data_IF_086275006867
#
_entry.id   IF_086275006867
#
_cell.length_a   1.000
_cell.length_b   1.000
_cell.length_c   1.000
_cell.angle_alpha   90.00
_cell.angle_beta   90.00
_cell.angle_gamma   90.00
#
_symmetry.space_group_name_H-M   'P 1'
#
loop_
_entity.id
_entity.type
_entity.pdbx_description
1 polymer ?
#
# COMPACT_ATOMS: atom_id res chain seq x y z
N UNK A 1 29.83 -4.05 62.20
CA UNK A 1 29.46 -4.93 61.48
C UNK A 1 28.81 -4.94 59.71
N UNK A 2 29.94 -5.71 58.57
CA UNK A 2 29.72 -5.49 57.76
C UNK A 2 29.18 -6.23 57.11
N UNK A 3 28.32 -6.24 55.77
CA UNK A 3 27.39 -6.73 54.74
C UNK A 3 27.60 -5.70 53.24
N UNK A 4 28.42 -5.48 52.98
CA UNK A 4 28.75 -6.44 51.54
C UNK A 4 27.48 -6.99 50.93
N UNK A 5 26.61 -5.80 49.69
CA UNK A 5 26.09 -6.75 48.42
C UNK A 5 26.48 -5.89 47.59
N UNK A 6 27.48 -6.41 46.56
CA UNK A 6 27.34 -7.17 45.35
C UNK A 6 26.56 -6.45 44.37
N UNK A 7 27.56 -5.71 43.44
CA UNK A 7 27.03 -6.04 42.03
C UNK A 7 26.80 -6.70 41.31
N UNK A 8 25.50 -6.96 40.37
CA UNK A 8 25.21 -7.84 39.60
C UNK A 8 25.63 -6.98 38.22
N UNK A 9 26.51 -7.43 37.48
CA UNK A 9 26.40 -6.75 36.07
C UNK A 9 26.06 -7.95 34.98
N UNK A 10 24.54 -7.85 34.76
CA UNK A 10 24.12 -8.13 33.57
C UNK A 10 24.89 -7.96 32.15
N UNK A 11 26.02 -8.76 31.50
CA UNK A 11 26.21 -8.11 30.16
C UNK A 11 25.32 -8.89 29.31
N UNK A 12 24.31 -8.22 28.70
CA UNK A 12 23.51 -8.50 27.40
C UNK A 12 24.28 -8.94 26.46
N UNK A 13 24.76 -9.77 25.37
CA UNK A 13 25.32 -10.00 24.43
C UNK A 13 24.25 -9.86 23.68
N UNK A 14 25.06 -8.71 22.67
CA UNK A 14 24.02 -8.41 21.18
C UNK A 14 24.26 -8.93 19.76
N UNK A 15 23.83 -10.28 19.87
CA UNK A 15 23.88 -11.32 18.66
C UNK A 15 23.29 -10.48 17.61
N UNK A 16 23.62 -10.00 16.67
CA UNK A 16 23.30 -9.21 15.57
C UNK A 16 23.14 -10.74 14.24
N UNK A 17 22.34 -10.86 14.40
CA UNK A 17 21.42 -11.83 12.84
C UNK A 17 21.46 -11.15 11.58
N UNK A 18 22.46 -11.05 10.77
CA UNK A 18 22.43 -10.62 9.86
C UNK A 18 21.74 -11.83 9.02
N UNK A 19 20.42 -11.27 8.60
CA UNK A 19 19.97 -12.31 7.97
C UNK A 19 18.87 -11.28 6.81
N UNK A 20 19.27 -10.55 5.88
CA UNK A 20 18.84 -9.68 5.27
C UNK A 20 18.70 -9.55 3.70
N UNK A 21 20.30 -10.13 2.96
CA UNK A 21 20.90 -9.98 1.39
C UNK A 21 20.57 -11.06 1.09
N UNK A 22 19.77 -11.62 0.85
CA UNK A 22 19.88 -12.89 -0.18
C UNK A 22 18.50 -12.95 -0.90
N UNK A 23 17.58 -12.28 -0.64
CA UNK A 23 16.52 -12.27 -1.86
C UNK A 23 16.19 -11.12 -2.78
N UNK A 24 17.50 -10.26 -3.10
CA UNK A 24 17.35 -9.46 -4.17
C UNK A 24 18.68 -10.44 -5.35
N UNK A 25 19.09 -11.32 -5.02
CA UNK A 25 20.19 -12.03 -6.20
C UNK A 25 19.40 -12.94 -6.84
N UNK A 26 18.34 -13.37 -6.19
CA UNK A 26 17.68 -14.56 -6.38
C UNK A 26 16.59 -14.58 -8.20
N UNK A 27 16.33 -13.19 -7.78
CA UNK A 27 15.09 -12.65 -9.05
C UNK A 27 16.11 -12.15 -10.50
N UNK A 28 17.61 -11.73 -10.13
CA UNK A 28 18.35 -11.48 -11.09
C UNK A 28 18.47 -12.53 -12.02
N UNK A 29 18.72 -13.92 -11.55
CA UNK A 29 19.68 -15.26 -12.30
C UNK A 29 18.84 -15.73 -12.56
N UNK A 30 17.01 -15.41 -11.91
CA UNK A 30 15.90 -16.64 -13.09
C UNK A 30 15.54 -15.53 -14.13
N UNK A 31 15.74 -14.71 -14.54
CA UNK A 31 15.76 -13.93 -16.05
C UNK A 31 16.78 -14.11 -17.44
N UNK A 32 17.84 -14.62 -16.79
CA UNK A 32 18.93 -15.48 -17.84
C UNK A 32 18.92 -16.73 -18.63
N UNK A 33 17.57 -17.43 -17.44
CA UNK A 33 17.16 -18.81 -17.85
C UNK A 33 16.22 -19.08 -19.08
N UNK A 34 15.89 -17.91 -18.94
CA UNK A 34 14.68 -17.99 -19.91
C UNK A 34 14.91 -16.84 -21.46
N UNK A 35 16.37 -16.80 -22.05
CA UNK A 35 16.40 -16.53 -22.81
C UNK A 35 16.30 -17.42 -24.13
N UNK A 36 14.96 -17.08 -24.05
CA UNK A 36 14.30 -17.57 -25.57
C UNK A 36 15.06 -16.88 -26.81
N UNK A 37 15.25 -17.84 -27.64
CA UNK A 37 15.69 -17.60 -29.22
C UNK A 37 15.97 -15.95 -29.73
N UNK A 38 16.92 -15.69 -29.85
CA UNK A 38 17.17 -13.81 -30.57
C UNK A 38 16.31 -13.29 -31.40
N UNK A 39 15.24 -13.58 -30.62
CA UNK A 39 14.29 -11.99 -31.14
C UNK A 39 15.79 -10.54 -31.26
N UNK A 40 15.84 -10.43 -32.97
CA UNK A 40 16.36 -8.97 -32.51
C UNK A 40 15.54 -8.08 -31.58
N UNK A 41 16.80 -7.45 -31.02
CA UNK A 41 15.90 -6.38 -29.90
C UNK A 41 15.52 -5.37 -30.65
N UNK A 42 14.05 -5.50 -30.56
CA UNK A 42 13.59 -4.64 -30.71
C UNK A 42 13.49 -3.03 -29.89
N UNK A 43 14.11 -2.44 -30.61
CA UNK A 43 14.96 -0.72 -29.83
C UNK A 43 14.08 -0.18 -30.23
N UNK A 44 12.62 0.30 -28.92
CA UNK A 44 11.81 0.89 -29.13
C UNK A 44 11.71 2.55 -30.39
N UNK A 45 10.88 2.74 -30.59
CA UNK A 45 11.09 4.32 -31.08
C UNK A 45 11.52 5.57 -30.80
N UNK A 46 12.57 6.44 -30.90
CA UNK A 46 13.00 7.16 -30.45
C UNK A 46 11.89 8.39 -30.84
N UNK A 47 11.27 8.38 -29.82
CA UNK A 47 10.03 9.35 -29.56
C UNK A 47 10.66 10.55 -28.45
N UNK A 48 10.20 11.71 -28.51
CA UNK A 48 10.62 12.36 -27.17
C UNK A 48 9.70 12.32 -26.33
N UNK A 49 10.46 12.58 -25.28
CA UNK A 49 9.64 12.66 -23.72
C UNK A 49 8.29 12.87 -23.74
N UNK A 50 7.85 13.88 -23.63
CA UNK A 50 6.66 14.12 -23.84
C UNK A 50 5.47 13.36 -24.52
N UNK A 51 5.68 12.95 -25.69
CA UNK A 51 4.91 11.92 -26.42
C UNK A 51 4.97 10.13 -25.68
N UNK A 52 5.99 9.67 -25.04
CA UNK A 52 6.16 9.11 -24.09
C UNK A 52 5.26 9.31 -22.92
N UNK A 53 5.11 9.83 -22.14
CA UNK A 53 4.62 10.26 -21.21
C UNK A 53 2.82 10.58 -21.57
N UNK A 54 2.32 11.09 -22.89
CA UNK A 54 1.07 11.09 -23.17
C UNK A 54 0.76 9.78 -23.63
N UNK A 55 1.09 8.96 -23.87
CA UNK A 55 1.29 7.14 -24.15
C UNK A 55 0.94 6.78 -23.31
N UNK A 56 1.64 6.68 -22.03
CA UNK A 56 1.26 6.22 -20.88
C UNK A 56 0.12 6.72 -19.93
N UNK A 57 0.04 7.70 -20.03
CA UNK A 57 -1.08 8.34 -19.89
C UNK A 57 -2.70 7.86 -19.93
N UNK A 58 -2.41 7.88 -21.34
CA UNK A 58 -3.15 6.51 -22.04
C UNK A 58 -3.79 4.94 -22.00
N UNK A 59 -3.20 4.74 -20.90
CA UNK A 59 -3.14 3.39 -20.43
C UNK A 59 -3.44 2.70 -19.49
N UNK A 60 -5.16 2.35 -19.63
CA UNK A 60 -6.00 2.20 -18.63
C UNK A 60 -5.27 1.40 -17.56
N UNK A 61 -4.82 0.12 -17.90
CA UNK A 61 -4.29 -1.13 -17.29
C UNK A 61 -2.80 -0.58 -16.40
N UNK A 62 -3.45 0.07 -15.07
CA UNK A 62 -2.51 0.61 -14.38
C UNK A 62 -1.43 -0.20 -13.64
N UNK A 63 -2.02 -1.23 -13.47
CA UNK A 63 -0.76 -3.11 -13.54
C UNK A 63 -0.37 -3.25 -14.43
N UNK A 64 -0.49 -3.22 -15.80
CA UNK A 64 0.64 -3.21 -16.38
C UNK A 64 1.56 -2.39 -16.86
N UNK A 65 0.69 -1.24 -16.85
CA UNK A 65 2.07 0.09 -16.39
C UNK A 65 2.84 -0.47 -15.52
N UNK A 66 2.61 -0.28 -14.38
CA UNK A 66 3.60 -0.44 -13.03
C UNK A 66 4.32 -2.02 -13.18
N UNK A 67 3.89 -2.77 -13.48
CA UNK A 67 4.65 -4.34 -13.19
C UNK A 67 4.97 -4.97 -14.60
N UNK A 68 4.57 -4.20 -15.72
CA UNK A 68 5.40 -4.79 -16.56
C UNK A 68 6.02 -3.42 -17.80
N UNK A 69 5.36 -2.73 -18.30
CA UNK A 69 5.81 -1.70 -18.80
C UNK A 69 6.75 -0.64 -17.76
N UNK A 70 7.22 -0.70 -16.53
CA UNK A 70 7.80 -0.27 -15.86
C UNK A 70 9.20 -0.48 -15.93
N UNK A 71 9.57 -1.92 -16.55
CA UNK A 71 10.69 -2.89 -16.31
C UNK A 71 11.34 -3.28 -17.45
N UNK A 72 10.64 -2.22 -18.96
CA UNK A 72 11.30 -2.39 -20.00
C UNK A 72 12.53 -1.74 -20.14
N UNK A 73 12.31 -0.74 -19.90
CA UNK A 73 13.63 -0.02 -19.99
C UNK A 73 13.94 1.18 -18.45
N UNK A 74 15.37 1.84 -18.28
CA UNK A 74 15.13 2.90 -17.61
C UNK A 74 14.56 4.20 -17.70
N UNK A 75 14.47 4.49 -19.29
CA UNK A 75 13.88 5.77 -19.52
C UNK A 75 11.85 4.88 -19.53
N UNK A 76 11.64 3.61 -19.78
CA UNK A 76 10.29 3.67 -19.50
C UNK A 76 10.01 3.85 -17.68
N UNK A 77 11.23 2.96 -17.30
CA UNK A 77 10.87 3.25 -15.76
C UNK A 77 10.89 4.45 -14.68
N UNK A 78 11.42 5.33 -16.28
CA UNK A 78 11.21 7.10 -15.60
C UNK A 78 9.89 7.92 -15.75
N UNK A 79 9.88 7.07 -16.90
CA UNK A 79 8.36 7.82 -17.40
C UNK A 79 7.02 7.50 -16.63
N UNK A 80 6.58 5.66 -16.55
CA UNK A 80 5.67 4.96 -15.39
C UNK A 80 5.91 5.95 -14.28
N UNK A 81 7.08 6.00 -13.55
CA UNK A 81 6.90 6.96 -12.26
C UNK A 81 6.73 8.45 -12.32
N UNK A 82 6.81 8.85 -13.52
CA UNK A 82 6.30 10.29 -13.58
C UNK A 82 5.08 10.12 -13.68
N UNK A 83 4.10 9.52 -14.56
CA UNK A 83 2.51 9.16 -14.52
C UNK A 83 2.18 8.94 -13.12
N UNK A 84 2.92 7.99 -12.89
CA UNK A 84 2.04 7.55 -11.17
C UNK A 84 1.98 8.62 -10.73
N UNK A 85 3.03 9.41 -10.61
CA UNK A 85 3.06 10.79 -9.53
C UNK A 85 2.01 11.37 -9.96
N UNK A 86 1.90 11.69 -11.36
CA UNK A 86 0.68 12.67 -11.71
C UNK A 86 -0.30 12.23 -11.88
N UNK A 87 -0.70 11.26 -12.10
CA UNK A 87 -1.80 10.80 -12.53
C UNK A 87 -2.93 9.91 -11.60
N UNK A 88 -1.72 9.24 -10.74
CA UNK A 88 -2.26 7.76 -9.76
C UNK A 88 -2.68 8.09 -8.51
N UNK A 89 -0.95 8.55 -8.08
CA UNK A 89 -0.80 8.69 -6.73
C UNK A 89 -1.98 9.71 -5.91
N UNK A 90 -2.23 10.86 -6.75
CA UNK A 90 -3.59 11.37 -6.02
C UNK A 90 -4.59 10.60 -6.00
N UNK A 91 -4.72 9.88 -6.88
CA UNK A 91 -6.11 8.88 -6.82
C UNK A 91 -6.56 7.72 -5.69
N UNK A 92 -4.81 7.61 -5.17
CA UNK A 92 -5.18 6.51 -4.13
C UNK A 92 -5.68 6.83 -3.60
N UNK A 93 -6.95 5.66 -2.48
CA UNK A 93 -7.53 5.47 -1.40
C UNK A 93 -7.42 5.02 -0.68
N UNK A 94 -6.88 4.47 0.94
CA UNK A 94 -6.54 3.65 1.74
C UNK A 94 -7.62 3.83 2.85
N UNK A 95 -8.58 3.37 2.56
CA UNK A 95 -9.12 2.49 3.68
C UNK A 95 -9.25 2.01 5.01
N UNK A 96 -9.12 2.25 6.44
CA UNK A 96 -8.98 1.70 7.61
C UNK A 96 -10.33 1.26 8.10
N UNK A 97 -10.53 0.37 7.66
CA UNK A 97 -11.93 -0.82 8.71
C UNK A 97 -11.44 -0.77 10.02
N UNK A 98 -12.29 -0.32 10.22
CA UNK A 98 -12.15 0.44 12.07
C UNK A 98 -12.73 -0.70 12.88
N UNK A 99 -11.98 -1.78 14.27
CA UNK A 99 -12.40 -2.97 14.64
C UNK A 99 -13.44 -2.20 15.69
N UNK A 100 -14.48 -3.07 16.11
CA UNK A 100 -15.73 -2.90 16.70
C UNK A 100 -15.15 -2.92 18.57
N UNK A 101 -15.47 -1.74 19.34
CA UNK A 101 -15.00 -1.65 20.50
C UNK A 101 -15.86 -2.20 21.31
N UNK A 102 -15.52 -3.11 22.54
CA UNK A 102 -16.62 -3.77 23.22
C UNK A 102 -17.08 -2.44 24.80
N UNK A 103 -18.20 -2.54 24.55
CA UNK A 103 -18.63 -1.41 25.70
C UNK A 103 -17.97 -1.34 26.26
N UNK A 104 -18.14 -2.05 27.36
CA UNK A 104 -17.72 -2.85 29.09
C UNK A 104 -15.96 -2.33 29.24
N UNK A 105 -15.12 -3.12 28.43
CA UNK A 105 -13.79 -3.06 28.29
C UNK A 105 -13.45 -1.46 27.30
N UNK A 106 -13.42 -1.44 26.68
CA UNK A 106 -13.15 -0.16 25.38
C UNK A 106 -12.24 -0.59 24.28
N UNK A 107 -11.90 -1.95 24.25
CA UNK A 107 -10.93 -3.19 23.50
C UNK A 107 -11.28 -3.63 22.21
N UNK A 108 -11.01 -3.85 21.61
CA UNK A 108 -11.04 -4.16 20.15
C UNK A 108 -11.97 -5.26 20.28
N UNK A 109 -13.04 -5.88 20.25
CA UNK A 109 -13.35 -7.06 20.30
C UNK A 109 -13.87 -7.86 19.11
N UNK A 110 -14.13 -7.49 17.43
CA UNK A 110 -14.30 -8.12 16.77
C UNK A 110 -13.46 -7.76 15.41
N UNK A 111 -12.52 -8.71 14.70
CA UNK A 111 -11.54 -8.39 13.94
C UNK A 111 -12.64 -7.86 12.29
N UNK A 112 -14.19 -8.35 12.61
CA UNK A 112 -14.97 -8.17 11.43
C UNK A 112 -14.83 -6.44 11.20
N UNK A 113 -14.92 -5.90 10.10
CA UNK A 113 -15.01 -4.64 9.85
C UNK A 113 -16.69 -4.36 10.30
N UNK A 114 -16.73 -3.34 11.18
CA UNK A 114 -17.95 -2.17 11.26
C UNK A 114 -18.31 -1.67 9.20
N UNK A 115 -19.61 -2.56 8.60
CA UNK A 115 -19.58 -1.60 7.70
C UNK A 115 -20.32 0.17 8.02
N UNK A 116 -19.53 1.06 7.35
CA UNK A 116 -19.59 2.74 7.26
C UNK A 116 -18.67 3.24 8.75
N UNK A 117 -18.27 2.24 9.60
CA UNK A 117 -17.09 2.52 10.32
C UNK A 117 -15.70 2.44 9.27
N UNK A 118 -15.69 3.29 8.72
CA UNK A 118 -14.05 3.38 8.33
C UNK A 118 -13.70 4.52 8.17
N UNK A 119 -12.20 4.79 8.07
CA UNK A 119 -12.03 6.03 7.63
C UNK A 119 -10.82 5.56 6.48
N UNK A 120 -10.90 6.71 5.39
CA UNK A 120 -9.96 6.90 4.13
C UNK A 120 -9.22 8.22 4.56
N UNK A 121 -7.96 7.74 3.95
CA UNK A 121 -7.32 8.52 3.75
C UNK A 121 -6.62 8.51 2.18
N UNK A 122 -6.28 10.20 1.58
CA UNK A 122 -6.00 10.77 0.31
C UNK A 122 -5.03 11.22 0.66
N UNK A 123 -4.25 11.04 -0.77
CA UNK A 123 -2.81 11.30 -0.98
C UNK A 123 -3.06 12.98 -0.92
N UNK A 124 -2.36 13.79 -0.40
CA UNK A 124 -2.85 15.34 -0.49
C UNK A 124 -1.40 15.44 -1.73
N UNK A 125 -1.34 16.58 -2.27
CA UNK A 125 -0.62 17.08 -3.01
C UNK A 125 1.19 15.86 -3.31
N UNK A 126 0.70 15.09 -3.88
CA UNK A 126 1.83 13.98 -4.24
C UNK A 126 3.47 14.93 -5.20
N UNK A 127 4.39 15.26 -4.47
CA UNK A 127 5.45 16.09 -4.41
C UNK A 127 6.21 15.17 -5.83
N UNK A 128 6.36 15.35 -7.26
CA UNK A 128 7.34 14.39 -7.95
C UNK A 128 8.25 14.13 -7.56
N UNK A 129 9.57 15.12 -7.05
CA UNK A 129 10.61 14.51 -6.37
C UNK A 129 10.76 13.70 -5.42
N UNK A 130 9.79 13.90 -4.14
CA UNK A 130 9.31 13.82 -2.93
C UNK A 130 9.58 12.10 -3.11
N UNK A 131 10.27 11.21 -2.71
CA UNK A 131 10.27 9.58 -2.22
C UNK A 131 8.89 9.19 -1.70
N UNK A 132 8.40 10.02 -0.50
CA UNK A 132 7.45 9.81 0.55
C UNK A 132 6.43 10.79 0.13
N UNK A 133 5.14 10.02 0.66
CA UNK A 133 4.04 10.59 -0.08
C UNK A 133 3.15 10.42 1.62
N UNK A 134 2.47 11.86 1.84
CA UNK A 134 1.61 11.94 2.88
C UNK A 134 0.28 11.59 2.78
N UNK A 135 -0.70 10.63 3.24
CA UNK A 135 -1.69 10.71 3.39
C UNK A 135 -2.67 10.57 4.55
N UNK A 136 -3.43 11.61 3.83
CA UNK A 136 -4.49 12.15 5.48
C UNK A 136 -5.97 11.86 5.18
N UNK A 137 -6.18 11.69 6.38
CA UNK A 137 -7.89 11.97 6.25
C UNK A 137 -8.53 12.96 6.25
N UNK A 138 -9.53 13.26 5.49
CA UNK A 138 -10.50 14.45 5.61
C UNK A 138 -10.76 15.22 6.70
N UNK A 139 -10.85 16.51 6.67
CA UNK A 139 -11.21 17.08 8.22
C UNK A 139 -12.56 17.06 8.73
N UNK A 140 -13.72 16.55 7.45
CA UNK A 140 -14.54 16.04 8.27
C UNK A 140 -15.70 15.22 7.20
N UNK A 141 -16.08 13.96 7.89
CA UNK A 141 -16.98 12.71 6.97
C UNK A 141 -17.83 13.37 6.47
N UNK A 142 -18.47 12.49 5.82
CA UNK A 142 -19.61 12.51 4.93
C UNK A 142 -21.07 12.67 6.05
N UNK A 143 -20.78 12.54 6.96
CA UNK A 143 -21.47 12.30 8.07
C UNK A 143 -21.82 13.51 9.06
N UNK A 144 -20.52 14.44 8.45
CA UNK A 144 -20.59 15.66 9.45
C UNK A 144 -19.54 15.35 10.55
N UNK A 145 -19.31 14.15 11.26
CA UNK A 145 -18.64 14.14 12.33
C UNK A 145 -17.39 14.86 11.77
N UNK A 146 -16.41 15.35 12.90
CA UNK A 146 -15.12 15.62 12.53
C UNK A 146 -14.40 14.96 13.28
N UNK A 147 -13.02 14.67 12.23
CA UNK A 147 -11.58 13.96 12.81
C UNK A 147 -11.58 14.42 14.26
N UNK A 148 -11.71 15.48 14.31
CA UNK A 148 -11.15 15.91 15.68
C UNK A 148 -11.90 15.76 16.72
N UNK A 149 -13.50 15.75 16.53
CA UNK A 149 -14.35 15.34 17.44
C UNK A 149 -14.31 13.61 17.57
N UNK A 150 -14.00 13.20 16.72
CA UNK A 150 -14.03 11.87 16.84
C UNK A 150 -12.48 11.19 17.40
N UNK A 151 -11.64 11.84 17.35
CA UNK A 151 -9.83 11.67 18.00
C UNK A 151 -10.62 12.23 19.82
N UNK A 152 -11.45 13.39 19.90
CA UNK A 152 -11.17 14.28 20.83
C UNK A 152 -12.12 12.99 22.06
N UNK A 153 -13.13 12.32 21.34
CA UNK A 153 -14.06 11.36 21.79
C UNK A 153 -14.15 9.89 22.09
N UNK A 154 -12.27 10.07 22.42
CA UNK A 154 -11.83 8.37 22.25
C UNK A 154 -12.79 7.92 20.54
N UNK A 155 -13.73 8.16 19.67
CA UNK A 155 -13.98 7.10 19.28
C UNK A 155 -13.12 6.93 17.78
N UNK A 156 -11.58 7.92 17.51
CA UNK A 156 -11.06 7.05 16.65
C UNK A 156 -9.35 7.67 17.47
N UNK A 157 -9.08 6.66 17.95
CA UNK A 157 -7.73 6.80 18.90
C UNK A 157 -6.37 5.97 17.52
N UNK A 158 -5.27 6.06 17.95
CA UNK A 158 -4.49 5.71 17.31
C UNK A 158 -4.11 4.32 17.74
N UNK A 159 -4.76 3.56 18.69
CA UNK A 159 -4.48 2.26 18.67
C UNK A 159 -5.50 1.36 18.08
N UNK A 160 -6.55 1.81 17.76
CA UNK A 160 -7.73 1.66 16.54
C UNK A 160 -7.28 1.63 15.16
N UNK A 161 -6.43 2.74 14.95
CA UNK A 161 -5.96 3.07 13.59
C UNK A 161 -4.79 2.05 13.55
N UNK A 162 -4.11 1.76 14.29
CA UNK A 162 -3.26 0.91 14.34
C UNK A 162 -3.61 -0.89 13.92
N UNK A 163 -4.41 -0.76 15.01
CA UNK A 163 -5.11 -2.17 14.42
C UNK A 163 -6.01 -2.65 13.73
N UNK A 164 -6.58 -1.49 12.75
CA UNK A 164 -7.59 -1.51 11.66
C UNK A 164 -6.79 -2.26 10.67
N UNK A 165 -7.97 -3.02 10.23
CA UNK A 165 -7.90 -3.79 8.78
C UNK A 165 -7.59 -2.54 7.59
N UNK A 166 -6.76 -2.86 7.05
CA UNK A 166 -6.10 -1.66 5.72
C UNK A 166 -6.51 -2.37 4.32
N UNK A 167 -7.09 -1.47 3.80
CA UNK A 167 -7.56 -1.63 2.33
C UNK A 167 -7.06 -0.35 1.37
N UNK A 168 -6.97 -0.97 0.13
CA UNK A 168 -5.87 0.06 -0.67
C UNK A 168 -6.91 -0.28 -1.97
N UNK A 169 -6.63 1.21 -2.92
CA UNK A 169 -7.12 1.13 -4.15
C UNK A 169 -6.99 2.26 -4.96
N UNK A 170 -7.07 2.15 -6.30
CA UNK A 170 -7.05 3.51 -6.80
C UNK A 170 -8.16 4.19 -7.44
N UNK A 171 -8.39 5.40 -7.66
CA UNK A 171 -9.17 6.11 -8.07
C UNK A 171 -10.88 5.68 -7.47
N UNK A 172 -12.13 5.63 -8.15
CA UNK A 172 -13.41 5.51 -7.51
C UNK A 172 -13.55 4.54 -7.11
N UNK A 173 -13.24 3.44 -7.75
CA UNK A 173 -13.33 1.91 -7.78
C UNK A 173 -13.19 1.13 -6.45
N UNK A 174 -13.53 1.89 -5.12
CA UNK A 174 -13.89 0.96 -3.92
C UNK A 174 -13.30 -1.07 -4.37
N UNK A 175 -14.33 -1.46 -5.02
CA UNK A 175 -14.31 -2.76 -4.93
C UNK A 175 -13.24 -3.35 -5.26
N UNK A 176 -12.38 -3.15 -6.63
CA UNK A 176 -11.18 -3.36 -6.56
C UNK A 176 -9.88 -2.93 -5.38
N UNK A 177 -10.11 -2.79 -4.39
CA UNK A 177 -9.60 -2.75 -3.29
C UNK A 177 -9.12 -4.08 -3.01
N UNK A 178 -8.02 -3.80 -2.58
CA UNK A 178 -6.82 -5.47 -2.29
C UNK A 178 -6.71 -4.96 -0.99
N UNK A 179 -6.76 -5.72 0.38
CA UNK A 179 -6.49 -5.47 1.51
C UNK A 179 -4.81 -5.48 1.44
N UNK A 180 -4.30 -4.79 2.38
CA UNK A 180 -3.06 -5.01 2.12
C UNK A 180 -2.24 -5.04 3.59
N UNK A 181 -2.70 -6.29 4.15
CA UNK A 181 -2.14 -6.47 5.53
C UNK A 181 -0.75 -6.46 6.20
N UNK A 182 0.37 -6.33 5.32
CA UNK A 182 2.13 -6.10 5.78
C UNK A 182 2.11 -5.20 6.00
N UNK A 183 1.43 -3.69 5.86
CA UNK A 183 2.37 -2.61 5.83
C UNK A 183 2.20 -2.29 7.30
N UNK A 184 3.46 -1.81 7.76
CA UNK A 184 3.56 -1.04 8.83
C UNK A 184 2.95 -0.08 8.96
N UNK A 185 1.68 0.64 9.57
CA UNK A 185 0.89 1.84 9.62
C UNK A 185 2.03 3.18 10.91
N UNK A 186 2.80 4.07 10.24
CA UNK A 186 3.16 4.61 11.13
C UNK A 186 2.35 5.81 11.27
N UNK A 187 0.85 5.67 11.47
CA UNK A 187 -0.44 7.15 11.15
C UNK A 187 0.29 8.16 12.86
N UNK A 188 -0.11 8.99 12.20
CA UNK A 188 0.63 10.40 13.43
C UNK A 188 -0.47 11.26 13.29
N UNK A 189 -0.79 12.04 14.02
CA UNK A 189 -1.91 13.28 14.77
C UNK A 189 -1.14 14.72 13.94
N UNK A 190 -1.32 15.16 13.33
CA UNK A 190 -1.28 16.24 12.69
C UNK A 190 -2.51 17.40 13.84
N UNK A 191 -1.13 18.15 14.80
CA UNK A 191 -2.24 18.76 15.51
C UNK A 191 -2.51 20.41 15.13
N UNK A 192 -2.21 21.18 13.87
CA UNK A 192 -1.90 22.02 13.28
C UNK A 192 -3.63 21.72 12.14
N UNK A 193 -3.34 20.79 11.72
CA UNK A 193 -4.66 20.60 10.84
C UNK A 193 -5.68 19.81 11.62
N UNK A 194 -5.09 19.27 12.48
CA UNK A 194 -6.37 18.42 13.15
C UNK A 194 -6.62 17.03 12.61
N UNK A 195 -6.37 16.37 11.88
CA UNK A 195 -5.82 15.29 10.82
C UNK A 195 -5.24 13.87 11.25
N UNK A 196 -5.48 12.87 10.97
CA UNK A 196 -4.36 12.04 11.24
C UNK A 196 -3.81 11.72 9.33
N UNK A 197 -2.38 11.30 10.00
CA UNK A 197 -1.37 11.62 8.58
C UNK A 197 -0.68 10.75 8.61
N UNK A 198 -0.45 10.11 7.70
CA UNK A 198 0.38 8.70 7.36
C UNK A 198 1.44 8.75 6.59
N UNK A 199 2.67 9.32 6.64
CA UNK A 199 3.96 9.09 5.54
C UNK A 199 4.48 7.73 5.05
N UNK A 200 4.09 7.60 3.59
CA UNK A 200 4.46 6.20 3.55
C UNK A 200 5.88 6.70 1.82
N UNK A 201 6.75 5.93 1.89
CA UNK A 201 7.46 5.40 0.64
C UNK A 201 6.62 4.81 -0.18
N UNK A 202 6.27 5.53 -1.57
CA UNK A 202 5.32 5.37 -2.42
C UNK A 202 5.76 4.51 -3.43
N UNK A 203 6.73 3.96 -3.82
CA UNK A 203 7.08 3.13 -4.59
C UNK A 203 7.17 1.84 -4.16
N UNK A 204 7.29 1.78 -2.66
CA UNK A 204 7.47 0.43 -1.44
C UNK A 204 6.20 0.07 -1.54
N UNK A 205 5.00 1.16 -1.58
CA UNK A 205 3.23 0.81 -1.35
C UNK A 205 2.75 0.54 -2.34
N UNK A 206 2.49 1.28 -3.54
CA UNK A 206 2.39 0.46 -4.89
C UNK A 206 2.69 -1.14 -5.19
N UNK A 207 4.02 -1.10 -4.94
CA UNK A 207 4.72 -2.51 -4.88
C UNK A 207 3.87 -3.73 -4.41
N UNK A 208 3.37 -3.21 -2.91
CA UNK A 208 3.27 -4.22 -1.94
C UNK A 208 1.87 -4.42 -2.45
N UNK A 209 1.21 -2.87 -2.52
CA UNK A 209 -0.60 -3.23 -3.45
C UNK A 209 -0.82 -4.41 -4.41
N UNK A 210 -0.03 -4.40 -5.73
CA UNK A 210 0.32 -4.84 -6.84
C UNK A 210 0.81 -6.59 -6.20
N UNK A 211 1.64 -6.75 -5.06
CA UNK A 211 2.02 -8.06 -5.08
C UNK A 211 0.72 -8.50 -3.62
N UNK A 212 0.30 -7.95 -3.31
CA UNK A 212 -1.15 -8.23 -2.63
C UNK A 212 -2.49 -8.57 -3.28
N UNK A 213 -2.08 -8.07 -4.73
CA UNK A 213 -3.60 -7.82 -5.64
C UNK A 213 -3.08 -9.62 -6.55
N UNK A 214 -1.47 -9.74 -6.73
CA UNK A 214 -1.45 -10.81 -7.77
C UNK A 214 -1.80 -11.97 -6.20
N UNK A 215 -1.04 -11.59 -5.66
CA UNK A 215 -1.66 -13.23 -4.55
C UNK A 215 -2.94 -13.10 -3.99
N UNK A 216 -3.57 -12.39 -4.37
CA UNK A 216 -5.04 -12.80 -3.77
C UNK A 216 -5.89 -12.97 -5.34
N UNK A 217 -5.73 -13.10 -6.72
CA UNK A 217 -5.77 -13.77 -7.39
C UNK A 217 -5.51 -15.23 -7.74
N UNK A 218 -3.93 -15.88 -7.30
CA UNK A 218 -3.57 -17.14 -6.83
C UNK A 218 -4.45 -17.73 -5.72
N UNK A 219 -4.93 -16.81 -4.75
CA UNK A 219 -5.72 -17.97 -3.88
C UNK A 219 -6.93 -18.27 -3.69
N UNK A 220 -7.48 -17.72 -4.88
CA UNK A 220 -8.93 -17.73 -5.38
C UNK A 220 -8.78 -18.95 -6.19
N UNK A 221 -9.46 -20.20 -5.47
CA UNK A 221 -9.54 -21.58 -6.29
C UNK A 221 -10.06 -21.15 -7.40
N UNK A 222 -9.18 -22.23 -8.36
CA UNK A 222 -9.52 -21.87 -9.69
C UNK A 222 -10.83 -22.92 -10.07
N UNK A 223 -11.67 -23.00 -8.96
CA UNK A 223 -13.09 -23.49 -8.83
C UNK A 223 -14.23 -22.43 -10.00
N UNK A 224 -14.68 -22.20 -11.15
CA UNK A 224 -15.89 -22.25 -11.05
C UNK A 224 -16.56 -20.66 -12.17
N UNK A 225 -15.97 -20.58 -13.03
CA UNK A 225 -16.43 -19.95 -14.04
C UNK A 225 -16.31 -20.91 -15.02
N UNK A 226 -17.32 -21.95 -14.55
CA UNK A 226 -18.45 -23.12 -15.27
C UNK A 226 -19.96 -22.38 -15.92
N UNK A 227 -19.49 -21.09 -16.68
CA UNK A 227 -20.71 -20.70 -17.63
C UNK A 227 -21.54 -21.91 -17.72
N UNK A 228 -22.80 -22.32 -16.42
CA UNK A 228 -23.84 -22.94 -17.53
C UNK A 228 -24.57 -21.88 -18.64
N UNK A 229 -23.83 -22.17 -19.72
CA UNK A 229 -24.53 -22.21 -21.03
C UNK A 229 -26.28 -23.16 -20.75
N UNK A 230 -26.99 -21.89 -20.00
CA UNK A 230 -28.26 -22.64 -20.56
C UNK A 230 -28.58 -22.67 -21.96
N UNK A 231 -29.78 -24.09 -22.00
CA UNK A 231 -30.06 -24.29 -23.15
C UNK A 231 -30.66 -23.17 -23.84
N UNK A 232 -29.83 -23.13 -25.17
CA UNK A 232 -30.84 -22.34 -26.33
C UNK A 232 -32.21 -23.00 -26.53
N UNK A 233 -33.46 -22.58 -25.89
CA UNK A 233 -34.36 -22.28 -26.44
C UNK A 233 -34.86 -22.21 -27.75
#
# INVERSE_FOLDING_TARGET
MARSSALEQHQLSNTTTHSGLLVESTIVEMYDKYSCSMAKSITPPRLPTELWLQIFEQVDDVEFLWCTLRFVSRDYKAFVDRVFVTNYLPTISFSLSLPRLDPNSGRARYMRPVPGAEVTLHCENPDAESRRVVLSTPKALPSGDTIEQLTASGALTKERLDEAAAWMWFGKQRTRGVNVVTINKDIRWNEEEKVWVWSVEWKAFVNKYFGAKRASRRTLPATGWRIRQGPRT
#
